data_IF_310059716469
#
_entry.id   IF_310059716469
#
_cell.length_a   1.000
_cell.length_b   1.000
_cell.length_c   1.000
_cell.angle_alpha   90.00
_cell.angle_beta   90.00
_cell.angle_gamma   90.00
#
_symmetry.space_group_name_H-M   'P 1'
#
loop_
_entity.id
_entity.type
_entity.pdbx_description
1 polymer ?
#
# COMPACT_ATOMS: atom_id res chain seq x y z
N UNK A 1 -23.02 -18.94 -29.71
CA UNK A 1 -22.12 -19.34 -28.79
C UNK A 1 -20.66 -19.73 -30.02
N UNK A 2 -19.73 -18.98 -30.30
CA UNK A 2 -19.36 -19.48 -31.10
C UNK A 2 -17.85 -18.73 -31.17
N UNK A 3 -17.24 -18.18 -30.46
CA UNK A 3 -16.27 -17.84 -30.10
C UNK A 3 -15.63 -17.93 -28.60
N UNK A 4 -14.18 -18.74 -28.78
CA UNK A 4 -14.04 -19.18 -27.60
C UNK A 4 -13.71 -18.24 -26.28
N UNK A 5 -14.04 -18.33 -25.04
CA UNK A 5 -14.10 -17.85 -23.86
C UNK A 5 -12.38 -17.55 -23.65
N UNK A 6 -12.10 -16.65 -23.57
CA UNK A 6 -10.87 -16.27 -23.25
C UNK A 6 -10.87 -15.90 -21.60
N UNK A 7 -10.95 -16.76 -20.32
CA UNK A 7 -11.43 -16.57 -19.35
C UNK A 7 -9.45 -15.93 -18.52
N UNK A 8 -8.94 -16.88 -18.41
CA UNK A 8 -7.50 -16.40 -17.97
C UNK A 8 -7.30 -14.86 -18.26
N UNK A 9 -7.48 -14.40 -19.70
CA UNK A 9 -6.87 -13.37 -20.29
C UNK A 9 -7.43 -12.58 -19.33
N UNK A 10 -8.75 -12.40 -19.03
CA UNK A 10 -9.89 -11.53 -18.57
C UNK A 10 -9.59 -11.32 -17.21
N UNK A 11 -9.35 -12.45 -16.68
CA UNK A 11 -8.94 -12.40 -15.30
C UNK A 11 -7.44 -11.50 -15.01
N UNK A 12 -6.72 -11.82 -15.95
CA UNK A 12 -5.38 -11.27 -16.18
C UNK A 12 -4.96 -9.81 -16.54
N UNK A 13 -5.96 -9.49 -17.08
CA UNK A 13 -6.24 -8.21 -17.75
C UNK A 13 -7.05 -7.33 -16.16
N UNK A 14 -7.94 -7.53 -15.87
CA UNK A 14 -8.33 -7.44 -14.15
C UNK A 14 -7.68 -6.98 -12.86
N UNK A 15 -6.70 -8.00 -12.81
CA UNK A 15 -5.89 -7.94 -12.10
C UNK A 15 -4.54 -6.89 -12.04
N UNK A 16 -4.35 -6.70 -13.51
CA UNK A 16 -3.14 -5.74 -13.65
C UNK A 16 -3.82 -4.33 -14.08
N UNK A 17 -5.28 -4.67 -14.36
CA UNK A 17 -5.67 -2.52 -14.63
C UNK A 17 -6.22 -2.11 -13.53
N UNK A 18 -7.01 -3.06 -12.47
CA UNK A 18 -7.60 -2.38 -11.58
C UNK A 18 -6.86 -2.10 -10.43
N UNK A 19 -7.27 -0.85 -9.83
CA UNK A 19 -6.37 0.07 -8.69
C UNK A 19 -6.07 -1.66 -7.60
N UNK A 20 -4.94 -1.89 -7.64
CA UNK A 20 -4.43 -3.00 -6.46
C UNK A 20 -4.41 -2.25 -5.29
N UNK A 21 -4.48 -2.85 -3.92
CA UNK A 21 -4.61 -4.37 -3.90
C UNK A 21 -6.40 -4.53 -3.96
N UNK A 22 -6.63 -5.41 -5.15
CA UNK A 22 -7.48 -6.40 -5.09
C UNK A 22 -8.40 -6.77 -3.75
N UNK A 23 -9.76 -5.76 -3.14
CA UNK A 23 -10.42 -6.43 -2.27
C UNK A 23 -10.88 -7.91 -2.46
N UNK A 24 -11.88 -8.22 -2.99
CA UNK A 24 -12.19 -9.77 -3.01
C UNK A 24 -12.75 -10.16 -4.12
N UNK A 25 -13.14 -11.19 -5.02
CA UNK A 25 -13.62 -12.06 -5.68
C UNK A 25 -14.85 -12.31 -5.59
N UNK A 26 -16.04 -12.05 -6.16
CA UNK A 26 -17.41 -12.79 -6.20
C UNK A 26 -17.71 -13.35 -7.00
N UNK A 27 -17.64 -14.67 -7.22
CA UNK A 27 -18.49 -15.86 -8.29
C UNK A 27 -19.84 -15.42 -8.18
N UNK A 28 -20.68 -15.03 -9.27
CA UNK A 28 -22.20 -15.13 -9.19
C UNK A 28 -22.34 -16.36 -9.87
N UNK A 29 -23.22 -17.18 -9.29
CA UNK A 29 -23.36 -18.26 -9.38
C UNK A 29 -24.12 -19.42 -8.79
N UNK A 30 -24.47 -20.65 -9.33
CA UNK A 30 -25.46 -21.83 -8.82
C UNK A 30 -24.54 -22.38 -7.83
N UNK A 31 -23.28 -22.17 -7.90
CA UNK A 31 -21.76 -22.98 -7.33
C UNK A 31 -20.40 -22.85 -7.71
N UNK A 32 -19.71 -22.25 -6.76
CA UNK A 32 -18.11 -21.25 -7.03
C UNK A 32 -17.60 -22.67 -7.76
N UNK A 33 -17.39 -23.25 -9.04
CA UNK A 33 -17.15 -23.33 -10.18
C UNK A 33 -15.55 -22.99 -10.47
N UNK A 34 -15.75 -21.51 -10.68
CA UNK A 34 -14.50 -20.64 -11.18
C UNK A 34 -13.27 -20.50 -10.25
N UNK A 35 -14.01 -20.80 -8.55
CA UNK A 35 -12.50 -20.78 -7.70
C UNK A 35 -11.44 -21.57 -8.30
N UNK A 36 -11.17 -22.43 -8.37
CA UNK A 36 -9.89 -22.99 -9.02
C UNK A 36 -9.21 -22.41 -9.88
N UNK A 37 -9.96 -22.45 -11.10
CA UNK A 37 -9.31 -21.87 -12.30
C UNK A 37 -8.59 -20.08 -11.91
N UNK A 38 -9.82 -19.92 -11.17
CA UNK A 38 -9.20 -18.08 -11.16
C UNK A 38 -7.74 -18.20 -9.77
N UNK A 39 -7.71 -19.34 -9.16
CA UNK A 39 -6.53 -19.17 -8.02
C UNK A 39 -5.47 -19.80 -8.83
N UNK A 40 -5.93 -20.52 -9.42
CA UNK A 40 -4.45 -20.93 -10.88
C UNK A 40 -3.93 -19.68 -11.90
N UNK A 41 -4.82 -18.62 -11.97
CA UNK A 41 -4.33 -17.60 -12.56
C UNK A 41 -3.82 -16.19 -11.59
N UNK A 42 -3.88 -16.50 -10.75
CA UNK A 42 -3.50 -15.35 -9.50
C UNK A 42 -2.20 -16.02 -9.49
N UNK A 43 -2.18 -17.47 -8.90
CA UNK A 43 -0.96 -17.61 -8.38
C UNK A 43 0.26 -17.85 -10.10
N UNK A 44 -0.11 -17.49 -11.44
CA UNK A 44 0.48 -17.52 -12.54
C UNK A 44 0.89 -15.89 -12.44
N UNK A 45 0.41 -15.32 -12.18
CA UNK A 45 0.77 -13.71 -11.94
C UNK A 45 1.40 -13.30 -10.65
N UNK A 46 1.66 -14.38 -9.89
CA UNK A 46 2.42 -14.06 -8.86
C UNK A 46 1.56 -13.23 -7.90
N UNK A 47 0.24 -13.08 -8.01
CA UNK A 47 -0.18 -12.24 -7.05
C UNK A 47 -0.58 -12.67 -6.02
N UNK A 48 -0.99 -11.58 -4.88
CA UNK A 48 -1.18 -11.71 -3.66
C UNK A 48 -2.64 -12.97 -3.30
N UNK A 49 -2.97 -13.94 -2.63
CA UNK A 49 -3.95 -14.51 -2.87
C UNK A 49 -5.13 -13.82 -2.20
N UNK A 50 -6.25 -13.77 -2.85
CA UNK A 50 -7.38 -12.95 -3.36
C UNK A 50 -8.56 -13.93 -2.73
N UNK A 51 -9.14 -13.37 -1.77
CA UNK A 51 -10.31 -13.78 -0.61
C UNK A 51 -11.66 -13.76 -2.12
N UNK A 52 -11.95 -15.26 -1.89
CA UNK A 52 -12.92 -15.66 -2.86
C UNK A 52 -14.57 -16.20 -2.08
N UNK A 53 -15.10 -15.68 -2.42
CA UNK A 53 -16.49 -15.37 -1.99
C UNK A 53 -17.81 -16.34 -3.45
N UNK A 54 -18.34 -17.51 -3.37
CA UNK A 54 -19.78 -17.78 -4.39
C UNK A 54 -20.79 -17.55 -3.79
N UNK A 55 -21.64 -16.64 -4.85
CA UNK A 55 -23.19 -16.40 -3.80
C UNK A 55 -23.63 -17.27 -3.71
N UNK A 56 -23.65 -18.58 -4.40
CA UNK A 56 -24.33 -19.81 -3.77
C UNK A 56 -23.49 -21.03 -3.64
N UNK A 57 -24.07 -21.73 -2.83
CA UNK A 57 -23.36 -23.32 -2.67
C UNK A 57 -24.16 -24.80 -2.98
N UNK A 58 -23.67 -25.37 -4.07
CA UNK A 58 -24.48 -26.43 -3.99
C UNK A 58 -24.67 -27.45 -2.67
N UNK A 59 -26.26 -27.69 -2.54
CA UNK A 59 -26.32 -28.46 -1.32
C UNK A 59 -26.46 -27.71 -0.33
N UNK A 60 -26.85 -26.36 -0.26
CA UNK A 60 -26.84 -25.45 0.81
C UNK A 60 -27.88 -24.68 0.34
N UNK A 61 -28.90 -24.11 1.35
CA UNK A 61 -29.59 -22.95 1.11
C UNK A 61 -29.38 -21.39 0.64
N UNK A 62 -29.67 -21.17 -0.20
CA UNK A 62 -30.01 -20.39 -1.17
C UNK A 62 -29.45 -19.04 -0.25
N UNK A 63 -30.40 -18.36 0.75
CA UNK A 63 -30.51 -17.79 2.07
C UNK A 63 -29.24 -17.35 2.64
N UNK A 64 -28.47 -18.78 3.09
CA UNK A 64 -27.98 -19.02 3.77
C UNK A 64 -26.80 -18.72 3.04
N UNK A 65 -26.23 -19.11 2.10
CA UNK A 65 -25.39 -18.95 0.70
C UNK A 65 -25.05 -17.78 0.83
N UNK A 66 -25.65 -16.84 0.20
CA UNK A 66 -25.60 -15.65 -0.10
C UNK A 66 -25.55 -14.85 1.17
N UNK A 67 -26.11 -14.97 2.21
CA UNK A 67 -25.68 -14.31 3.41
C UNK A 67 -24.60 -14.30 4.22
N UNK A 68 -23.62 -15.57 3.53
CA UNK A 68 -22.95 -16.18 4.06
C UNK A 68 -21.63 -15.13 3.51
N UNK A 69 -21.68 -14.90 1.67
CA UNK A 69 -21.12 -14.68 0.78
C UNK A 69 -21.53 -12.87 1.32
N UNK A 70 -22.31 -12.13 1.49
CA UNK A 70 -22.59 -10.74 2.24
C UNK A 70 -21.80 -10.56 3.31
N UNK A 71 -22.39 -11.64 4.35
CA UNK A 71 -21.36 -11.38 5.45
C UNK A 71 -19.76 -11.42 4.99
N UNK A 72 -19.01 -12.10 4.53
CA UNK A 72 -17.56 -12.20 4.11
C UNK A 72 -17.22 -11.10 3.55
N UNK A 73 -17.72 -10.28 2.33
CA UNK A 73 -17.71 -9.12 2.12
C UNK A 73 -18.24 -7.95 3.09
N UNK A 74 -19.52 -7.47 3.92
CA UNK A 74 -19.14 -6.32 4.63
C UNK A 74 -18.37 -6.65 5.95
N UNK A 75 -18.08 -7.92 6.81
CA UNK A 75 -17.32 -7.95 7.63
C UNK A 75 -15.87 -8.08 7.45
N UNK A 76 -15.79 -7.88 5.91
CA UNK A 76 -13.64 -7.89 5.52
C UNK A 76 -13.15 -6.51 6.23
N UNK A 77 -12.51 -7.07 7.26
CA UNK A 77 -11.91 -5.83 7.63
C UNK A 77 -10.71 -5.35 6.23
N UNK A 78 -10.53 -4.21 6.04
CA UNK A 78 -9.53 -3.41 4.86
C UNK A 78 -8.06 -4.00 5.28
N UNK A 79 -7.40 -4.27 4.85
CA UNK A 79 -5.66 -4.41 4.95
C UNK A 79 -5.44 -3.79 5.82
N UNK A 80 -5.71 -2.24 5.48
CA UNK A 80 -5.63 -1.14 6.36
C UNK A 80 -5.96 -1.33 7.59
N UNK A 81 -7.21 -1.59 8.04
CA UNK A 81 -7.74 -1.94 9.41
C UNK A 81 -7.30 -3.29 10.09
N UNK A 82 -7.16 -4.09 9.38
CA UNK A 82 -6.16 -5.21 10.03
C UNK A 82 -5.00 -4.75 10.20
N UNK A 83 -3.87 -4.31 9.35
CA UNK A 83 -2.53 -3.75 9.95
C UNK A 83 -2.96 -2.72 10.84
N UNK A 84 -3.66 -2.02 11.15
CA UNK A 84 -4.08 -0.85 12.21
C UNK A 84 -4.50 -1.39 13.69
N UNK A 85 -4.86 -2.76 13.74
CA UNK A 85 -5.59 -3.95 14.72
C UNK A 85 -4.48 -4.75 15.06
N UNK A 86 -3.54 -5.03 14.27
CA UNK A 86 -3.24 -6.72 14.29
C UNK A 86 -1.56 -6.25 13.87
N UNK A 87 -0.85 -5.19 13.38
CA UNK A 87 0.57 -5.40 12.18
C UNK A 87 1.19 -5.08 13.30
N UNK A 88 1.02 -4.91 14.75
CA UNK A 88 2.27 -5.59 16.12
C UNK A 88 3.13 -4.01 16.29
N UNK A 89 3.35 -3.42 15.59
CA UNK A 89 4.72 -2.17 15.58
C UNK A 89 3.78 -0.84 15.50
N UNK A 90 3.91 0.27 16.40
CA UNK A 90 3.48 1.61 16.76
C UNK A 90 3.88 2.11 15.62
N UNK A 91 2.73 3.09 15.35
CA UNK A 91 3.31 4.07 13.72
C UNK A 91 4.51 4.95 14.30
N UNK A 92 5.08 4.86 13.11
CA UNK A 92 6.51 5.36 12.82
C UNK A 92 6.32 6.85 13.30
N UNK A 93 6.93 7.79 13.84
CA UNK A 93 6.76 9.47 14.23
C UNK A 93 6.27 9.87 13.13
N UNK A 94 7.24 9.99 11.57
CA UNK A 94 7.45 10.15 10.43
C UNK A 94 6.61 9.58 9.41
N UNK A 95 6.89 8.61 9.39
CA UNK A 95 6.49 7.46 8.26
C UNK A 95 4.57 7.48 8.49
N UNK A 96 4.38 7.04 9.77
CA UNK A 96 2.80 6.91 10.09
C UNK A 96 3.30 5.06 9.96
N UNK A 97 1.68 4.77 9.33
CA UNK A 97 1.71 3.46 9.33
C UNK A 97 1.79 2.96 7.88
N UNK A 98 2.37 1.94 7.43
CA UNK A 98 2.19 0.87 5.74
C UNK A 98 1.09 0.62 5.30
N UNK A 99 0.82 0.71 4.00
CA UNK A 99 -0.59 0.84 3.73
C UNK A 99 -0.33 -0.15 2.53
N UNK A 100 0.65 -0.45 1.86
CA UNK A 100 1.53 -1.10 0.96
C UNK A 100 2.72 -1.74 0.70
N UNK A 101 2.46 -2.96 0.65
CA UNK A 101 4.08 -3.38 1.47
C UNK A 101 4.09 -4.55 -0.12
N UNK A 102 4.59 -3.95 -1.15
CA UNK A 102 4.56 -4.27 -2.58
C UNK A 102 6.84 -5.01 -2.14
N UNK A 103 7.44 -6.03 -2.91
CA UNK A 103 8.50 -5.87 -2.89
C UNK A 103 9.21 -4.99 -3.44
N UNK A 104 8.72 -3.96 -4.61
CA UNK A 104 9.65 -2.77 -5.42
C UNK A 104 8.67 -1.50 -4.98
N UNK A 105 7.68 -1.70 -4.17
CA UNK A 105 6.87 -0.16 -3.74
C UNK A 105 6.53 -0.52 -2.54
N UNK A 106 6.65 1.02 -1.41
CA UNK A 106 6.23 0.50 -0.20
C UNK A 106 5.80 2.26 -0.09
N UNK A 107 3.83 1.95 0.60
CA UNK A 107 3.69 3.80 0.15
C UNK A 107 3.70 3.19 2.22
N UNK A 108 3.16 4.38 2.62
CA UNK A 108 3.15 4.84 3.70
C UNK A 108 2.21 6.10 4.11
N UNK A 109 1.43 6.52 4.92
CA UNK A 109 0.51 7.31 5.67
C UNK A 109 0.52 7.77 6.49
N UNK A 110 0.57 8.86 6.80
CA UNK A 110 0.64 9.70 8.46
C UNK A 110 -0.34 10.99 8.23
N UNK A 111 -0.60 11.50 9.56
CA UNK A 111 -1.35 12.79 9.21
C UNK A 111 -0.10 13.77 10.41
N UNK A 112 0.24 14.71 9.58
CA UNK A 112 1.22 15.98 10.28
C UNK A 112 0.18 16.50 11.59
N UNK A 113 0.41 16.58 12.65
CA UNK A 113 -0.28 18.05 13.05
C UNK A 113 0.82 18.37 13.80
N UNK A 114 0.48 19.82 14.19
CA UNK A 114 1.49 20.79 15.11
C UNK A 114 2.08 20.54 16.44
N UNK A 115 0.82 19.61 17.02
CA UNK A 115 0.74 19.18 18.86
C UNK A 115 1.78 17.91 18.49
N UNK A 116 1.51 17.12 17.50
CA UNK A 116 2.92 16.07 17.64
C UNK A 116 3.77 16.03 17.37
N UNK A 117 4.59 17.22 16.85
CA UNK A 117 5.45 17.56 15.68
C UNK A 117 6.02 19.17 16.61
N UNK A 118 5.90 19.14 17.81
CA UNK A 118 6.66 20.52 18.50
C UNK A 118 7.94 21.40 17.40
N UNK A 119 8.75 20.10 17.23
CA UNK A 119 10.01 20.79 16.66
C UNK A 119 10.18 21.68 15.62
N UNK A 120 8.50 21.13 14.75
CA UNK A 120 8.79 21.71 13.33
C UNK A 120 8.18 23.03 13.32
N UNK A 121 7.45 23.75 14.63
CA UNK A 121 7.51 24.81 14.62
C UNK A 121 8.60 26.03 14.49
N UNK A 122 9.85 25.33 15.37
CA UNK A 122 11.36 26.31 14.86
C UNK A 122 11.12 26.14 13.31
N UNK A 123 10.47 26.19 12.12
CA UNK A 123 11.13 26.36 10.86
C UNK A 123 9.63 26.93 10.42
N UNK A 124 9.93 28.18 10.37
CA UNK A 124 8.95 29.02 10.18
C UNK A 124 9.41 29.72 9.04
N UNK A 125 8.57 30.00 7.67
CA UNK A 125 9.29 30.75 6.84
C UNK A 125 7.72 31.80 6.38
N UNK A 126 7.22 33.26 6.89
CA UNK A 126 6.71 33.96 5.97
C UNK A 126 5.31 34.13 7.14
N UNK A 127 5.56 33.25 8.10
CA UNK A 127 4.49 33.46 9.73
C UNK A 127 3.88 32.00 9.18
N UNK A 128 4.20 31.15 8.23
CA UNK A 128 3.64 29.65 7.93
C UNK A 128 4.81 28.99 8.95
N UNK A 129 4.43 27.48 9.67
CA UNK A 129 5.19 26.54 9.76
C UNK A 129 5.21 25.69 8.36
N UNK A 130 6.53 25.26 7.89
CA UNK A 130 6.89 25.19 6.96
C UNK A 130 7.57 23.36 7.34
N UNK A 131 7.21 22.17 6.74
CA UNK A 131 7.83 21.18 7.15
C UNK A 131 9.29 21.10 6.43
N UNK A 132 10.55 20.76 6.88
CA UNK A 132 11.45 21.02 6.59
C UNK A 132 12.41 20.16 5.20
N UNK A 133 13.37 20.74 4.84
CA UNK A 133 14.10 19.69 3.90
C UNK A 133 14.51 18.85 4.76
N UNK A 134 15.20 18.46 5.28
CA UNK A 134 15.50 17.61 6.17
C UNK A 134 15.02 16.57 6.83
N UNK A 135 13.60 17.07 6.76
CA UNK A 135 12.55 16.56 7.54
C UNK A 135 12.23 15.42 6.06
N UNK A 136 11.92 15.64 5.21
CA UNK A 136 12.02 14.99 3.55
C UNK A 136 13.10 14.05 3.70
N UNK A 137 14.15 14.28 3.62
CA UNK A 137 15.18 13.21 3.90
C UNK A 137 15.19 12.38 4.79
N UNK A 138 14.66 12.63 5.96
CA UNK A 138 14.76 11.63 7.36
C UNK A 138 13.24 10.71 6.74
N UNK A 139 12.39 10.69 6.09
CA UNK A 139 11.24 10.18 5.35
C UNK A 139 12.13 8.97 4.50
N UNK A 140 12.72 9.82 3.73
CA UNK A 140 13.45 8.67 2.85
C UNK A 140 14.11 7.46 3.20
N UNK A 141 15.21 8.50 4.55
CA UNK A 141 15.90 7.41 5.19
C UNK A 141 14.95 6.46 6.23
N UNK A 142 14.31 6.63 6.33
CA UNK A 142 13.52 6.01 7.44
C UNK A 142 12.61 4.77 6.40
N UNK A 143 12.54 5.37 5.03
CA UNK A 143 11.36 4.27 4.55
C UNK A 143 12.27 3.66 3.57
N UNK A 144 13.54 3.64 3.56
CA UNK A 144 14.46 2.62 2.92
C UNK A 144 15.00 1.47 3.76
N UNK A 145 14.84 1.83 5.33
CA UNK A 145 15.38 0.48 6.26
C UNK A 145 14.15 -0.74 5.83
N UNK A 146 12.84 -0.54 5.11
CA UNK A 146 11.72 -1.31 5.12
C UNK A 146 11.86 -2.11 3.95
N UNK A 147 13.49 -1.67 3.23
CA UNK A 147 13.95 -2.84 1.74
C UNK A 147 14.94 -3.77 2.50
N UNK A 148 15.26 -3.21 3.73
CA UNK A 148 16.76 -3.89 3.66
C UNK A 148 16.52 -5.46 4.64
N UNK A 149 15.50 -5.28 5.16
CA UNK A 149 15.38 -6.42 6.34
C UNK A 149 15.96 -6.68 7.25
N UNK A 150 16.24 -5.79 8.25
CA UNK A 150 17.46 -5.88 9.18
C UNK A 150 18.97 -5.96 8.88
N UNK A 151 18.99 -5.68 7.83
CA UNK A 151 20.49 -5.91 6.84
C UNK A 151 21.17 -3.73 7.78
N UNK A 152 22.66 -3.90 8.32
CA UNK A 152 23.04 -2.76 8.52
C UNK A 152 23.13 -1.72 7.07
N UNK A 153 22.19 -0.39 7.11
CA UNK A 153 22.89 0.58 5.75
C UNK A 153 24.05 0.90 5.92
N UNK A 154 25.29 0.46 5.02
CA UNK A 154 26.31 1.47 5.05
C UNK A 154 26.48 2.66 4.43
N UNK A 155 25.60 2.71 3.72
CA UNK A 155 25.49 3.89 3.05
C UNK A 155 23.99 4.85 2.37
N UNK A 156 23.61 5.48 2.79
CA UNK A 156 22.42 6.01 1.62
C UNK A 156 22.71 7.60 0.86
N UNK A 157 22.54 7.55 -0.52
CA UNK A 157 23.28 8.83 -1.00
C UNK A 157 21.67 9.22 -1.64
N UNK A 158 21.20 10.25 -1.72
CA UNK A 158 19.64 11.23 -1.71
C UNK A 158 20.56 12.12 -2.81
N UNK A 159 20.18 11.60 -4.39
CA UNK A 159 20.39 12.39 -5.04
C UNK A 159 18.98 12.86 -6.07
N UNK A 160 19.19 14.19 -6.41
CA UNK A 160 18.53 14.90 -7.61
C UNK A 160 16.83 15.29 -6.48
N UNK A 161 17.02 15.84 -4.98
CA UNK A 161 16.15 15.84 -4.09
C UNK A 161 14.51 17.28 -4.58
N UNK A 162 14.29 17.11 -5.16
CA UNK A 162 13.00 18.12 -5.78
C UNK A 162 11.59 18.25 -5.16
N UNK A 163 11.62 19.10 -4.13
CA UNK A 163 10.49 19.77 -3.46
C UNK A 163 9.58 21.00 -4.43
N UNK A 164 8.83 20.20 -5.46
CA UNK A 164 8.28 21.79 -5.71
C UNK A 164 7.48 22.23 -5.22
N UNK A 165 6.52 21.81 -4.14
CA UNK A 165 5.89 22.62 -3.01
C UNK A 165 6.20 22.60 -1.80
N UNK A 166 6.25 23.11 -1.15
CA UNK A 166 6.82 23.36 0.68
C UNK A 166 5.25 23.01 1.06
N UNK A 167 5.46 21.84 1.89
CA UNK A 167 4.49 21.47 2.56
C UNK A 167 4.05 22.38 3.96
N UNK A 168 3.25 23.54 3.88
CA UNK A 168 2.44 23.68 5.56
C UNK A 168 2.18 23.66 5.86
N UNK A 169 2.25 23.34 7.34
CA UNK A 169 1.45 22.76 8.71
C UNK A 169 0.85 24.08 9.51
N UNK A 170 -0.90 23.55 9.53
CA UNK A 170 -1.56 24.74 9.98
C UNK A 170 -1.79 24.01 11.58
N UNK A 171 -2.46 24.58 12.43
CA UNK A 171 -2.21 24.63 14.01
C UNK A 171 -3.62 23.74 13.83
N UNK A 172 -4.90 23.49 13.07
CA UNK A 172 -5.97 22.89 13.77
C UNK A 172 -6.27 22.12 12.76
N UNK A 173 -6.12 21.73 11.61
CA UNK A 173 -5.57 20.88 10.52
C UNK A 173 -4.77 20.16 10.25
N UNK A 174 -5.03 18.74 11.03
CA UNK A 174 -3.45 17.67 10.29
C UNK A 174 -3.41 17.57 8.70
N UNK A 175 -1.97 17.55 8.44
CA UNK A 175 -1.98 17.56 6.80
C UNK A 175 -1.55 15.82 6.39
N UNK A 176 -2.66 15.44 5.56
CA UNK A 176 -2.48 14.16 5.32
C UNK A 176 -1.24 14.36 4.69
N UNK A 177 -0.04 13.29 4.50
CA UNK A 177 0.78 12.71 3.71
C UNK A 177 0.76 11.29 3.59
N UNK A 178 1.12 10.88 2.38
CA UNK A 178 1.52 9.57 1.18
C UNK A 178 2.81 9.72 1.34
N UNK A 179 3.58 9.02 2.24
CA UNK A 179 5.05 8.88 1.24
C UNK A 179 5.22 7.63 1.01
N UNK A 180 5.96 7.66 -0.89
CA UNK A 180 5.84 6.16 -1.58
C UNK A 180 7.33 6.31 -1.99
N UNK A 181 8.12 5.33 -2.08
CA UNK A 181 9.43 4.35 -2.30
C UNK A 181 9.33 3.45 -3.16
N UNK A 182 10.04 4.01 -4.06
CA UNK A 182 9.92 2.61 -5.15
C UNK A 182 10.95 2.25 -5.46
N UNK A 183 11.31 1.08 -5.24
CA UNK A 183 12.82 0.56 -5.98
C UNK A 183 13.23 0.12 -7.25
N UNK A 184 14.29 0.47 -7.84
CA UNK A 184 14.32 0.59 -9.57
C UNK A 184 15.10 -0.72 -9.78
N UNK A 185 16.00 -1.24 -9.23
CA UNK A 185 17.01 -2.34 -9.60
C UNK A 185 17.44 -3.11 -8.06
N UNK A 186 17.22 -3.99 -7.91
CA UNK A 186 18.10 -4.85 -7.03
C UNK A 186 19.07 -5.56 -7.29
N UNK A 187 19.68 -5.46 -7.76
CA UNK A 187 21.04 -5.99 -8.46
C UNK A 187 22.18 -6.53 -7.28
N UNK A 188 21.61 -7.89 -6.77
CA UNK A 188 22.27 -8.28 -5.78
C UNK A 188 24.05 -9.13 -6.59
N UNK A 189 24.60 -7.83 -6.24
CA UNK A 189 25.93 -8.52 -6.87
C UNK A 189 26.58 -8.90 -5.75
N UNK A 190 26.72 -10.46 -5.56
CA UNK A 190 27.25 -11.46 -4.69
C UNK A 190 28.20 -10.60 -3.74
N UNK A 191 28.96 -9.58 -4.46
CA UNK A 191 30.38 -9.37 -3.50
C UNK A 191 30.45 -8.15 -2.73
N UNK A 192 29.90 -7.51 -2.28
CA UNK A 192 30.16 -6.47 -1.60
C UNK A 192 28.57 -5.48 -1.45
N UNK A 193 27.73 -5.34 -1.69
CA UNK A 193 26.60 -4.42 -1.32
C UNK A 193 25.45 -4.45 -1.90
N UNK A 194 24.29 -4.78 -1.45
CA UNK A 194 22.76 -4.79 -2.02
C UNK A 194 22.87 -3.14 -2.71
N UNK A 195 22.74 -2.68 -3.41
CA UNK A 195 22.24 -1.31 -4.24
C UNK A 195 20.84 -1.21 -4.41
N UNK A 196 19.91 -0.55 -3.43
CA UNK A 196 18.50 -0.10 -3.56
C UNK A 196 18.41 1.26 -4.40
N UNK A 197 18.49 1.31 -5.55
CA UNK A 197 18.16 2.73 -6.19
C UNK A 197 16.25 2.48 -5.69
N UNK A 198 15.90 4.16 -5.32
CA UNK A 198 14.47 4.13 -5.20
C UNK A 198 14.51 5.79 -5.38
N UNK A 199 13.35 5.71 -5.98
CA UNK A 199 12.60 7.15 -6.32
C UNK A 199 11.62 7.02 -5.10
N UNK A 200 11.41 8.53 -5.03
CA UNK A 200 10.73 8.67 -3.79
C UNK A 200 9.27 9.62 -4.67
N UNK A 201 8.49 9.46 -4.35
CA UNK A 201 6.91 10.43 -4.29
C UNK A 201 6.64 10.76 -3.25
N UNK A 202 6.60 11.76 -2.85
CA UNK A 202 6.05 12.61 -2.07
C UNK A 202 4.39 13.11 -2.23
N UNK A 203 3.20 13.08 -1.89
CA UNK A 203 2.35 13.36 -1.91
C UNK A 203 1.10 13.81 -0.95
N UNK A 204 0.25 14.89 -0.44
CA UNK A 204 0.25 15.65 0.24
C UNK A 204 -1.19 15.97 0.13
N UNK A 205 -2.22 15.70 0.68
CA UNK A 205 -3.47 15.93 0.29
C UNK A 205 -3.99 16.98 1.40
N UNK A 206 -4.84 17.67 1.44
CA UNK A 206 -5.47 18.74 2.37
C UNK A 206 -7.18 18.33 2.56
N UNK A 207 -7.12 17.55 3.41
CA UNK A 207 -8.71 17.89 3.86
C UNK A 207 -9.61 19.15 3.62
N UNK A 208 -10.41 19.32 3.10
CA UNK A 208 -11.17 20.47 3.09
C UNK A 208 -12.20 20.35 4.35
#
# INVERSE_FOLDING_TARGET
>A
MVQPVLFSEAVQFAVQTLPAPLAIALEVGPHPALKGPVSQTLKSLAASPLPYAGSLERGKGDVESMSAASGMVYWRESRLSHNFRVGGQPPHSLLGRQREDSPYEKTWRNFFHLEEMPWVKGHTFQGQVLFPGAGYVSLAVEASKAFVKNRPIKLLEVRDMNIPKALVMGEDKGVEVLFTIRSKTISTTVADGSVVEAEQILSCRFRD
#
